data_IF_974052031666
#
_entry.id   IF_974052031666
#
_cell.length_a   1.000
_cell.length_b   1.000
_cell.length_c   1.000
_cell.angle_alpha   90.00
_cell.angle_beta   90.00
_cell.angle_gamma   90.00
#
_symmetry.space_group_name_H-M   'P 1'
#
loop_
_entity.id
_entity.type
_entity.pdbx_description
1 polymer ?
#
# COMPACT_ATOMS: atom_id res chain seq x y z
N UNK A 1 -5.13 -13.68 -2.75
CA UNK A 1 -4.11 -13.39 -3.38
C UNK A 1 -2.99 -13.50 -2.10
N UNK A 2 -2.17 -14.11 -2.82
CA UNK A 2 -0.85 -14.33 -1.22
C UNK A 2 0.02 -13.39 -1.64
N UNK A 3 0.80 -12.73 -0.39
CA UNK A 3 1.45 -11.74 -0.28
C UNK A 3 2.66 -12.02 0.75
N UNK A 4 3.81 -12.45 0.14
CA UNK A 4 5.55 -12.73 0.98
C UNK A 4 5.91 -11.19 1.61
N UNK A 5 6.22 -10.77 2.55
CA UNK A 5 7.01 -9.84 3.16
C UNK A 5 8.32 -10.23 3.50
N UNK A 6 9.19 -9.49 3.15
CA UNK A 6 10.41 -10.01 3.27
C UNK A 6 11.10 -8.68 4.12
N UNK A 7 11.52 -8.79 5.55
CA UNK A 7 11.68 -7.64 6.21
C UNK A 7 12.48 -8.23 7.23
N UNK A 8 13.54 -7.05 7.57
CA UNK A 8 14.64 -7.25 9.08
C UNK A 8 13.96 -7.17 10.18
N UNK A 9 12.93 -6.83 10.51
CA UNK A 9 11.50 -6.75 11.92
C UNK A 9 10.43 -6.97 10.98
N UNK A 10 9.78 -8.53 11.20
CA UNK A 10 8.99 -8.84 10.72
C UNK A 10 7.57 -8.27 11.60
N UNK A 11 8.17 -8.46 12.95
CA UNK A 11 7.19 -8.11 14.22
C UNK A 11 6.47 -6.72 13.90
N UNK A 12 7.24 -5.56 13.24
CA UNK A 12 6.56 -4.53 13.13
C UNK A 12 5.52 -4.42 12.46
N UNK A 13 4.68 -5.75 11.82
CA UNK A 13 3.70 -5.83 11.31
C UNK A 13 2.21 -6.72 11.91
N UNK A 14 2.34 -6.65 13.41
CA UNK A 14 1.76 -7.42 14.26
C UNK A 14 0.81 -6.36 14.57
N UNK A 15 0.51 -5.31 14.74
CA UNK A 15 -0.24 -3.89 14.76
C UNK A 15 -1.36 -3.86 13.36
N UNK A 16 -0.71 -3.50 12.48
CA UNK A 16 -1.53 -3.32 11.20
C UNK A 16 -2.50 -4.73 10.79
N UNK A 17 -1.59 -5.82 10.69
CA UNK A 17 -2.07 -6.74 10.19
C UNK A 17 -3.00 -7.56 11.03
N UNK A 18 -2.83 -7.80 12.64
CA UNK A 18 -3.80 -8.22 13.07
C UNK A 18 -5.08 -7.89 13.79
N UNK A 19 -5.65 -6.43 13.18
CA UNK A 19 -7.04 -5.75 13.52
C UNK A 19 -7.95 -5.53 12.15
N UNK A 20 -8.61 -4.96 12.37
CA UNK A 20 -9.82 -4.34 11.38
C UNK A 20 -9.54 -5.56 10.22
N UNK A 21 -10.01 -4.35 8.90
CA UNK A 21 -9.81 -5.07 7.37
C UNK A 21 -8.89 -6.02 6.83
N UNK A 22 -7.53 -6.01 7.49
CA UNK A 22 -6.65 -6.76 7.01
C UNK A 22 -7.16 -8.36 7.61
N UNK A 23 -6.91 -8.10 9.27
CA UNK A 23 -7.26 -9.34 9.96
C UNK A 23 -8.80 -9.91 9.47
N UNK A 24 -9.71 -9.33 9.10
CA UNK A 24 -10.67 -10.29 8.86
C UNK A 24 -10.46 -10.68 7.33
N UNK A 25 -10.07 -10.07 6.14
CA UNK A 25 -9.34 -10.87 5.09
C UNK A 25 -8.51 -12.19 4.87
N UNK A 26 -7.89 -11.74 5.83
CA UNK A 26 -6.82 -13.23 6.71
C UNK A 26 -7.90 -14.36 6.85
N UNK A 27 -8.76 -13.88 8.13
CA UNK A 27 -9.36 -14.76 8.47
C UNK A 27 -10.67 -15.51 7.49
N UNK A 28 -11.15 -14.78 6.55
CA UNK A 28 -11.82 -15.52 5.43
C UNK A 28 -11.36 -15.82 4.34
N UNK A 29 -10.25 -15.81 4.32
CA UNK A 29 -8.78 -16.94 3.03
C UNK A 29 -9.24 -15.59 2.03
N UNK A 30 -9.64 -14.36 2.34
CA UNK A 30 -9.45 -13.55 0.59
C UNK A 30 -8.07 -13.28 0.47
N UNK A 31 -7.15 -13.07 1.75
CA UNK A 31 -5.77 -13.12 1.42
C UNK A 31 -4.65 -13.82 2.50
N UNK A 32 -3.84 -13.90 2.09
CA UNK A 32 -2.88 -15.25 2.87
C UNK A 32 -1.21 -14.17 2.99
N UNK A 33 -1.27 -13.36 4.18
CA UNK A 33 0.11 -12.66 4.43
C UNK A 33 1.07 -13.26 4.66
N UNK A 34 2.06 -14.16 4.39
CA UNK A 34 3.24 -14.24 4.95
C UNK A 34 4.49 -13.53 5.40
N UNK A 35 4.90 -13.53 6.31
CA UNK A 35 5.87 -12.64 6.83
C UNK A 35 7.55 -13.14 7.17
N UNK A 36 8.25 -13.25 6.41
CA UNK A 36 9.78 -14.00 6.77
C UNK A 36 10.74 -12.74 6.77
N UNK A 37 11.55 -13.49 8.08
CA UNK A 37 12.77 -12.52 8.81
C UNK A 37 13.88 -13.43 7.67
N UNK A 38 14.46 -11.70 7.07
CA UNK A 38 15.39 -12.22 6.05
C UNK A 38 16.80 -12.26 7.07
N UNK A 39 17.12 -12.56 8.64
CA UNK A 39 17.76 -13.10 9.02
C UNK A 39 18.07 -14.89 9.00
N UNK A 40 16.46 -15.47 8.96
CA UNK A 40 16.57 -16.93 8.59
C UNK A 40 17.05 -17.55 7.22
N UNK A 41 17.64 -16.57 6.93
CA UNK A 41 17.85 -16.84 5.08
C UNK A 41 19.42 -16.68 4.74
N UNK A 42 20.12 -15.82 5.92
CA UNK A 42 21.43 -15.40 5.91
C UNK A 42 22.70 -17.11 6.25
N UNK A 43 23.37 -17.17 5.40
CA UNK A 43 24.33 -18.04 6.11
C UNK A 43 25.54 -17.77 6.83
N UNK A 44 25.46 -16.65 6.91
CA UNK A 44 26.71 -16.31 8.76
C UNK A 44 25.89 -17.03 9.69
N UNK A 45 26.81 -16.98 10.78
CA UNK A 45 27.05 -17.63 11.66
C UNK A 45 25.78 -17.00 12.82
N UNK A 46 26.48 -15.93 12.26
CA UNK A 46 25.55 -14.36 13.64
C UNK A 46 24.52 -14.01 13.02
N UNK A 47 24.12 -14.66 11.87
CA UNK A 47 22.24 -14.01 11.07
C UNK A 47 22.43 -12.70 10.07
N UNK A 48 23.74 -12.24 9.96
CA UNK A 48 24.05 -11.09 9.23
C UNK A 48 23.12 -10.79 8.16
N UNK A 49 22.56 -9.53 7.87
CA UNK A 49 22.20 -9.34 6.39
C UNK A 49 22.21 -8.19 5.90
N UNK A 50 23.78 -7.36 6.88
CA UNK A 50 24.57 -6.47 5.89
C UNK A 50 25.82 -6.11 6.46
N UNK A 51 26.23 -5.34 5.08
CA UNK A 51 27.72 -5.48 5.61
C UNK A 51 27.78 -3.93 5.04
N UNK A 52 29.23 -3.61 4.76
CA UNK A 52 29.70 -2.38 4.49
C UNK A 52 29.99 -2.21 2.94
N UNK A 53 29.50 -0.89 2.36
CA UNK A 53 29.74 -0.56 1.06
C UNK A 53 30.89 -0.75 0.51
N UNK A 54 30.71 -1.22 -0.66
CA UNK A 54 31.90 -0.92 -1.50
C UNK A 54 32.77 0.42 -1.56
N UNK A 55 33.86 0.90 -2.02
CA UNK A 55 34.43 2.45 -1.94
C UNK A 55 33.99 3.02 -1.04
N UNK A 56 33.71 2.67 0.43
CA UNK A 56 33.99 3.69 1.65
C UNK A 56 32.54 4.31 1.60
N UNK A 57 32.13 4.52 3.07
CA UNK A 57 30.48 5.33 3.11
C UNK A 57 30.34 5.00 4.27
N UNK A 58 29.77 6.41 5.07
CA UNK A 58 28.63 5.87 6.31
C UNK A 58 27.45 4.87 5.83
N UNK A 59 27.42 4.04 7.10
CA UNK A 59 26.51 2.98 7.55
C UNK A 59 26.21 1.55 6.46
N UNK A 60 25.77 1.09 6.67
CA UNK A 60 25.62 -0.62 6.15
C UNK A 60 24.74 -0.63 5.21
N UNK A 61 24.94 -1.88 4.26
CA UNK A 61 24.00 -1.62 3.22
C UNK A 61 23.59 -3.38 3.28
N UNK A 62 22.26 -3.51 3.23
CA UNK A 62 21.43 -5.21 2.96
C UNK A 62 22.18 -5.78 1.81
N UNK A 63 22.87 -7.20 2.59
CA UNK A 63 23.63 -8.14 1.48
C UNK A 63 22.59 -8.86 0.63
N UNK A 64 23.28 -8.79 -0.71
CA UNK A 64 22.78 -9.49 -1.87
C UNK A 64 22.21 -11.43 -1.41
N UNK A 65 23.17 -11.65 -0.72
CA UNK A 65 22.93 -13.46 -0.31
C UNK A 65 21.38 -13.88 -0.06
N UNK A 66 21.17 -13.22 1.38
CA UNK A 66 20.05 -13.47 1.86
C UNK A 66 18.86 -12.96 1.36
N UNK A 67 19.08 -12.05 0.83
CA UNK A 67 17.65 -11.41 -0.38
C UNK A 67 17.25 -12.53 -1.34
N UNK A 68 18.21 -12.89 -1.84
CA UNK A 68 18.19 -14.09 -3.08
C UNK A 68 17.41 -15.24 -2.51
N UNK A 69 18.53 -15.53 -1.61
CA UNK A 69 18.20 -16.95 -0.28
C UNK A 69 16.32 -17.30 -0.62
N UNK A 70 16.00 -15.53 0.18
CA UNK A 70 14.50 -15.86 0.58
C UNK A 70 13.97 -15.94 -0.70
N UNK A 71 14.13 -15.10 -1.73
CA UNK A 71 12.88 -15.01 -3.25
C UNK A 71 13.24 -16.03 -3.47
N UNK A 72 14.52 -16.64 -4.10
CA UNK A 72 14.74 -18.20 -4.47
C UNK A 72 13.73 -19.33 -3.78
N UNK A 73 13.74 -19.20 -2.45
CA UNK A 73 13.00 -20.03 -1.79
C UNK A 73 11.81 -19.74 -1.94
N UNK A 74 10.89 -18.35 -2.11
CA UNK A 74 9.44 -18.74 -2.31
C UNK A 74 9.32 -18.86 -3.57
N UNK A 75 9.92 -18.39 -4.80
CA UNK A 75 10.25 -18.76 -6.35
C UNK A 75 9.76 -20.41 -6.45
N UNK A 76 10.50 -21.19 -5.24
CA UNK A 76 10.53 -22.03 -5.32
C UNK A 76 8.76 -23.11 -5.41
N UNK A 77 8.12 -22.38 -4.37
CA UNK A 77 6.89 -22.94 -3.71
C UNK A 77 6.01 -22.74 -4.69
N UNK A 78 5.88 -20.82 -5.29
CA UNK A 78 4.79 -21.18 -6.41
C UNK A 78 5.07 -19.73 -7.32
N UNK A 79 4.83 -19.13 -8.51
CA UNK A 79 5.09 -17.96 -9.16
C UNK A 79 4.62 -16.69 -8.76
N UNK A 80 5.20 -15.98 -8.67
CA UNK A 80 4.84 -14.78 -8.18
C UNK A 80 4.98 -13.71 -9.37
N UNK A 81 3.63 -12.85 -9.45
CA UNK A 81 3.40 -11.59 -10.83
C UNK A 81 4.28 -10.37 -10.25
N UNK A 82 4.71 -10.41 -9.50
CA UNK A 82 5.87 -9.53 -8.60
C UNK A 82 6.31 -9.37 -7.37
N UNK A 83 7.52 -8.87 -7.37
CA UNK A 83 8.61 -8.87 -6.34
C UNK A 83 8.74 -7.23 -6.36
N UNK A 84 8.39 -6.91 -5.62
CA UNK A 84 8.27 -5.37 -5.57
C UNK A 84 9.68 -4.82 -4.32
N UNK A 85 10.04 -4.03 -4.32
CA UNK A 85 11.18 -3.39 -3.44
C UNK A 85 10.40 -1.79 -2.92
N UNK A 86 10.26 -1.85 -1.67
CA UNK A 86 9.94 -0.66 -1.14
C UNK A 86 10.91 0.42 -1.17
N UNK A 87 11.20 1.06 -1.95
CA UNK A 87 12.05 2.32 -2.31
C UNK A 87 11.70 3.93 -2.09
N UNK A 88 12.24 4.96 -2.02
CA UNK A 88 11.65 6.18 -1.80
C UNK A 88 12.27 7.06 -3.29
N UNK A 89 13.04 6.15 -4.06
CA UNK A 89 13.18 6.77 -5.52
C UNK A 89 12.37 6.00 -6.17
N UNK A 90 11.24 4.90 -5.90
CA UNK A 90 10.59 4.24 -6.94
C UNK A 90 9.22 4.48 -7.76
N UNK A 91 8.45 3.99 -8.63
CA UNK A 91 7.19 4.73 -8.87
C UNK A 91 6.12 5.56 -7.25
N UNK A 92 5.69 6.16 -7.40
CA UNK A 92 4.73 6.86 -6.45
C UNK A 92 3.23 5.85 -6.60
N UNK A 93 2.94 5.41 -5.10
CA UNK A 93 2.03 4.52 -4.92
C UNK A 93 0.82 5.77 -5.42
N UNK A 94 0.04 4.98 -6.17
CA UNK A 94 -1.51 6.00 -6.13
C UNK A 94 -2.56 5.13 -6.76
N UNK A 95 -4.16 5.32 -6.67
CA UNK A 95 -4.91 4.76 -6.47
C UNK A 95 -5.01 4.04 -7.72
N UNK A 96 -4.40 4.52 -9.28
CA UNK A 96 -4.44 3.26 -10.29
C UNK A 96 -3.61 2.58 -10.35
N UNK A 97 -2.20 2.42 -9.97
CA UNK A 97 -1.32 1.53 -9.20
C UNK A 97 -1.79 0.45 -8.05
N UNK A 98 -2.37 0.53 -7.00
CA UNK A 98 -3.34 -0.51 -6.20
C UNK A 98 -4.51 -0.96 -6.67
N UNK A 99 -5.48 -0.55 -7.70
CA UNK A 99 -6.18 -0.76 -8.78
C UNK A 99 -5.56 -2.03 -9.34
N UNK A 100 -4.63 -2.18 -10.20
CA UNK A 100 -3.38 -3.37 -10.62
C UNK A 100 -3.10 -3.91 -10.34
N UNK A 101 -2.38 -3.59 -8.92
CA UNK A 101 -1.53 -4.53 -8.20
C UNK A 101 -2.63 -5.33 -7.59
N UNK A 102 -3.98 -5.34 -7.31
CA UNK A 102 -5.10 -6.00 -6.63
C UNK A 102 -5.49 -6.90 -7.45
N UNK A 103 -5.48 -6.61 -8.34
CA UNK A 103 -6.01 -7.83 -9.55
C UNK A 103 -4.68 -9.33 -9.58
N UNK A 104 -3.76 -9.10 -8.62
CA UNK A 104 -2.25 -10.12 -8.72
C UNK A 104 -2.96 -11.32 -7.84
N UNK A 105 -2.14 -12.22 -8.44
CA UNK A 105 -2.47 -13.44 -7.18
C UNK A 105 -1.74 -13.63 -6.12
N UNK A 106 0.29 -12.96 -6.72
CA UNK A 106 1.19 -13.39 -5.80
C UNK A 106 1.74 -12.89 -6.02
N UNK A 107 2.27 -12.05 -4.75
CA UNK A 107 3.43 -10.71 -4.37
C UNK A 107 4.15 -10.87 -3.54
N UNK A 108 5.77 -10.84 -3.88
CA UNK A 108 6.45 -10.83 -3.06
C UNK A 108 6.96 -9.32 -2.81
N UNK A 109 7.27 -8.65 -1.20
CA UNK A 109 6.95 -7.05 -1.20
C UNK A 109 8.76 -7.21 -0.18
N UNK A 110 9.64 -6.75 -0.78
CA UNK A 110 11.10 -6.21 0.18
C UNK A 110 11.09 -5.21 0.66
N UNK A 111 10.97 -4.96 2.04
CA UNK A 111 11.61 -4.19 2.65
C UNK A 111 12.94 -3.73 2.77
N UNK A 112 13.31 -3.06 2.30
CA UNK A 112 14.83 -2.32 2.47
C UNK A 112 15.02 -1.35 3.82
N UNK A 113 16.03 -1.61 4.72
CA UNK A 113 16.86 -0.94 5.56
C UNK A 113 17.98 -0.49 5.45
N UNK A 114 18.63 0.12 6.61
CA UNK A 114 20.21 0.84 6.24
C UNK A 114 20.60 1.70 5.21
N UNK A 115 21.27 1.70 4.66
CA UNK A 115 21.84 2.73 3.72
C UNK A 115 20.88 2.43 2.22
N UNK A 116 20.20 1.48 2.37
CA UNK A 116 19.93 0.86 0.83
C UNK A 116 19.93 -0.49 0.70
N UNK A 117 19.95 -0.99 -0.46
CA UNK A 117 20.34 -3.04 -1.02
C UNK A 117 21.47 -2.41 -1.96
N UNK A 118 21.59 -4.05 -1.88
CA UNK A 118 22.90 -3.97 -3.06
C UNK A 118 22.21 -3.52 -4.19
N UNK A 119 23.03 -3.17 -5.25
CA UNK A 119 22.09 -2.87 -6.26
C UNK A 119 21.89 -4.07 -7.23
N UNK A 120 22.77 -5.28 -7.17
CA UNK A 120 22.55 -6.46 -7.94
C UNK A 120 20.99 -7.06 -7.76
N UNK A 121 20.69 -6.50 -6.58
CA UNK A 121 18.85 -7.06 -5.98
C UNK A 121 17.62 -6.25 -6.61
N UNK A 122 18.08 -4.80 -6.86
CA UNK A 122 17.69 -4.04 -8.27
C UNK A 122 17.34 -4.67 -8.98
N UNK A 123 19.18 -5.00 -10.14
CA UNK A 123 18.83 -5.27 -11.25
C UNK A 123 18.34 -6.89 -11.83
N UNK A 124 18.38 -7.16 -10.73
CA UNK A 124 18.29 -8.96 -10.97
C UNK A 124 17.14 -9.79 -10.26
N UNK A 125 16.92 -8.94 -9.46
CA UNK A 125 15.83 -9.92 -8.27
C UNK A 125 14.22 -9.15 -8.58
N UNK A 126 14.48 -7.45 -8.50
CA UNK A 126 13.18 -6.58 -8.86
C UNK A 126 12.55 -6.56 -9.52
N UNK A 127 11.14 -6.47 -9.58
CA UNK A 127 10.13 -6.57 -10.95
C UNK A 127 9.18 -4.78 -11.04
N UNK A 128 9.40 -4.47 -9.65
CA UNK A 128 8.97 -2.96 -9.73
C UNK A 128 9.31 -2.09 -7.74
N UNK A 129 9.32 -1.20 -8.39
CA UNK A 129 10.31 -0.33 -7.07
C UNK A 129 8.88 0.96 -7.22
N UNK A 130 8.42 0.70 -5.90
CA UNK A 130 7.10 1.46 -5.21
C UNK A 130 7.76 2.20 -3.85
N UNK A 131 7.25 3.87 -4.00
CA UNK A 131 7.53 4.92 -3.17
C UNK A 131 6.27 5.14 -2.41
N UNK A 132 5.82 5.32 -1.40
CA UNK A 132 4.90 6.10 -1.04
C UNK A 132 4.53 7.15 -0.95
N UNK A 133 5.75 8.31 -1.04
CA UNK A 133 5.84 9.65 -0.83
C UNK A 133 7.13 10.40 -0.90
N UNK A 134 7.68 11.80 -1.05
CA UNK A 134 9.03 12.38 -1.35
C UNK A 134 9.37 12.28 -0.26
N UNK A 135 9.52 11.32 1.21
CA UNK A 135 10.38 11.48 2.17
C UNK A 135 10.80 9.65 2.81
N UNK A 136 11.87 10.27 3.77
CA UNK A 136 12.49 9.02 4.08
C UNK A 136 12.29 8.53 4.83
N UNK A 137 11.87 7.06 5.77
CA UNK A 137 11.43 6.22 6.53
C UNK A 137 12.87 5.27 7.05
N UNK A 138 13.05 5.05 8.25
CA UNK A 138 13.90 4.17 8.89
C UNK A 138 14.26 2.66 8.08
N UNK A 139 13.00 2.47 7.81
CA UNK A 139 13.23 0.68 6.58
C UNK A 139 11.34 1.18 5.86
N UNK A 140 11.38 0.10 5.03
CA UNK A 140 10.81 -0.59 4.22
C UNK A 140 9.23 -0.77 4.77
N UNK A 141 9.44 -1.51 6.40
CA UNK A 141 8.18 -2.15 6.45
C UNK A 141 7.29 -1.10 6.80
N UNK A 142 7.15 0.17 7.10
CA UNK A 142 5.91 0.84 7.06
C UNK A 142 5.66 1.43 5.48
N UNK A 143 6.16 1.51 5.29
CA UNK A 143 5.90 1.69 3.64
C UNK A 143 4.78 0.31 2.76
N UNK A 144 5.46 -1.17 3.09
CA UNK A 144 4.64 -2.20 2.77
C UNK A 144 3.50 -2.35 3.55
N UNK A 145 3.28 -2.20 4.90
CA UNK A 145 2.26 -1.96 5.98
C UNK A 145 1.15 -1.20 4.80
N UNK A 146 1.13 0.17 4.66
CA UNK A 146 0.47 1.00 3.96
C UNK A 146 -0.08 0.64 2.11
N UNK A 147 1.09 -0.32 1.59
CA UNK A 147 0.56 -1.03 0.60
C UNK A 147 -0.44 -2.15 0.35
N UNK A 148 0.12 -2.89 1.13
CA UNK A 148 -0.74 -4.23 1.87
C UNK A 148 -2.33 -3.36 2.17
N UNK A 149 -2.06 -3.04 2.89
CA UNK A 149 -3.82 -2.03 3.44
C UNK A 149 -4.46 -1.65 2.35
N UNK A 150 -3.85 -0.82 1.16
CA UNK A 150 -4.32 -0.15 -0.20
C UNK A 150 -5.12 -1.37 -1.13
N UNK A 151 -4.06 -2.41 -1.41
CA UNK A 151 -4.61 -3.68 -1.84
C UNK A 151 -5.59 -4.55 -1.22
N UNK A 152 -5.39 -4.84 -0.09
CA UNK A 152 -6.51 -6.30 0.44
C UNK A 152 -8.04 -5.19 0.91
N UNK A 153 -7.85 -4.02 0.79
CA UNK A 153 -9.05 -3.45 0.90
C UNK A 153 -10.30 -3.05 -0.67
N UNK A 154 -9.02 -4.02 -2.05
CA UNK A 154 -10.06 -3.41 -3.04
C UNK A 154 -10.02 -5.02 -3.84
N UNK A 155 -9.77 -5.76 -2.74
CA UNK A 155 -10.08 -7.57 -2.84
C UNK A 155 -11.75 -7.39 -3.05
N UNK A 156 -12.55 -8.08 -3.72
CA UNK A 156 -13.45 -8.26 -2.93
C UNK A 156 -13.96 -9.13 -2.49
N UNK A 157 -15.27 -8.84 -1.35
CA UNK A 157 -15.70 -9.56 0.20
C UNK A 157 -14.07 -8.46 0.77
N UNK A 158 -13.15 -8.29 0.76
CA UNK A 158 -12.35 -7.76 1.97
C UNK A 158 -13.03 -6.89 2.77
N UNK A 159 -13.90 -5.64 2.20
CA UNK A 159 -14.89 -4.96 2.77
C UNK A 159 -16.16 -5.32 3.28
N UNK A 160 -17.21 -4.98 4.00
CA UNK A 160 -18.38 -5.21 4.31
C UNK A 160 -19.31 -4.95 3.29
N UNK A 161 -18.83 -3.81 2.79
CA UNK A 161 -20.12 -3.13 1.58
C UNK A 161 -18.75 -2.79 -0.04
N UNK A 162 -19.25 -3.72 -1.00
CA UNK A 162 -18.19 -4.21 -1.67
C UNK A 162 -18.46 -3.03 -2.73
N UNK A 163 -19.59 -1.82 -2.63
CA UNK A 163 -19.83 -0.55 -3.53
C UNK A 163 -18.67 0.54 -2.98
N UNK A 164 -18.53 -0.05 -1.67
CA UNK A 164 -17.62 1.50 -0.74
C UNK A 164 -16.56 1.73 -1.06
N UNK A 165 -15.81 0.88 -1.68
CA UNK A 165 -14.28 0.81 -3.01
C UNK A 165 -14.43 1.79 -3.73
N UNK A 166 -15.84 1.24 -4.41
CA UNK A 166 -15.47 2.11 -5.77
C UNK A 166 -15.91 3.47 -5.50
N UNK A 167 -16.63 4.18 -4.08
CA UNK A 167 -16.90 5.40 -4.09
C UNK A 167 -16.09 6.17 -3.13
N UNK A 168 -14.52 5.79 -3.00
CA UNK A 168 -13.57 6.35 -2.21
C UNK A 168 -13.10 7.44 -3.04
N UNK A 169 -12.23 7.88 -2.35
CA UNK A 169 -11.73 8.80 -3.31
C UNK A 169 -10.47 8.40 -4.48
N UNK A 170 -10.39 8.97 -5.22
CA UNK A 170 -9.28 8.84 -6.27
C UNK A 170 -9.74 7.92 -7.38
N UNK A 171 -10.58 7.15 -7.09
CA UNK A 171 -11.26 5.77 -8.08
C UNK A 171 -11.64 6.48 -9.54
N UNK A 172 -12.41 7.40 -9.14
CA UNK A 172 -12.77 8.30 -10.51
C UNK A 172 -12.22 9.47 -11.03
N UNK A 173 -10.98 9.75 -9.81
CA UNK A 173 -9.81 10.95 -10.51
C UNK A 173 -10.07 12.38 -9.24
N UNK A 174 -11.22 12.27 -8.44
CA UNK A 174 -11.57 13.13 -7.81
C UNK A 174 -11.31 12.96 -6.41
N UNK A 175 -11.48 13.85 -5.57
CA UNK A 175 -11.70 13.31 -3.81
C UNK A 175 -12.98 13.52 -3.94
N UNK A 176 -13.59 12.65 -2.83
CA UNK A 176 -14.87 12.04 -2.42
C UNK A 176 -15.53 13.35 -1.36
N UNK A 177 -16.41 13.24 -1.85
CA UNK A 177 -17.20 14.53 -1.11
C UNK A 177 -17.66 14.29 0.37
N UNK A 178 -18.13 15.58 1.05
CA UNK A 178 -18.03 15.70 2.48
C UNK A 178 -19.18 14.62 2.73
N UNK A 179 -18.98 13.87 4.13
CA UNK A 179 -20.17 12.95 4.23
C UNK A 179 -20.71 13.68 5.93
N UNK A 180 -21.60 12.94 6.35
CA UNK A 180 -22.64 13.60 7.47
C UNK A 180 -23.06 12.45 8.26
N UNK A 181 -22.99 12.15 9.60
CA UNK A 181 -23.33 11.80 10.36
C UNK A 181 -24.55 12.08 11.24
N UNK A 182 -25.12 11.77 11.76
CA UNK A 182 -26.36 11.64 13.30
C UNK A 182 -25.34 12.47 14.83
N UNK A 183 -26.09 13.34 15.41
CA UNK A 183 -27.27 14.19 14.91
C UNK A 183 -27.01 14.81 13.54
N UNK A 184 -28.79 15.31 13.22
CA UNK A 184 -28.83 16.17 12.36
C UNK A 184 -28.38 17.68 12.32
N UNK A 185 -28.21 18.16 13.75
CA UNK A 185 -27.91 19.49 14.18
C UNK A 185 -26.85 19.35 15.19
N UNK A 186 -25.48 19.76 15.43
CA UNK A 186 -24.64 19.75 16.55
C UNK A 186 -24.55 21.17 16.66
N UNK A 187 -24.40 21.81 17.97
CA UNK A 187 -23.64 23.10 18.24
C UNK A 187 -24.35 24.23 17.45
N UNK A 188 -25.04 24.00 16.49
CA UNK A 188 -25.65 25.10 15.37
C UNK A 188 -25.14 24.52 14.25
N UNK A 189 -24.16 24.09 14.04
CA UNK A 189 -24.01 23.10 12.50
C UNK A 189 -25.09 21.97 11.82
N UNK A 190 -25.30 22.34 10.68
CA UNK A 190 -26.80 21.50 10.17
C UNK A 190 -25.71 20.69 9.01
N UNK A 191 -26.45 19.55 8.75
CA UNK A 191 -26.51 18.93 7.57
C UNK A 191 -27.06 19.48 6.53
N UNK A 192 -26.44 19.11 5.56
CA UNK A 192 -27.15 20.09 3.87
C UNK A 192 -28.38 19.45 4.05
N UNK A 193 -29.64 20.30 3.74
CA UNK A 193 -31.01 19.89 3.63
C UNK A 193 -31.07 19.24 2.47
N UNK A 194 -30.36 18.86 1.12
CA UNK A 194 -30.54 18.10 -0.21
C UNK A 194 -30.16 17.12 0.27
N UNK A 195 -29.43 16.15 1.70
CA UNK A 195 -28.97 15.28 1.98
C UNK A 195 -29.88 14.17 2.64
N UNK A 196 -30.65 15.52 3.44
CA UNK A 196 -32.36 14.41 3.60
C UNK A 196 -33.27 14.69 3.15
N UNK A 197 -33.37 14.98 1.47
CA UNK A 197 -34.31 15.53 0.88
C UNK A 197 -35.06 14.05 0.31
N UNK A 198 -34.20 13.39 0.33
CA UNK A 198 -34.88 11.71 0.05
C UNK A 198 -34.60 11.05 -1.64
N UNK A 199 -34.38 12.58 -1.99
CA UNK A 199 -34.33 12.31 -3.50
C UNK A 199 -32.42 12.13 -4.18
N UNK A 200 -32.34 10.84 -4.62
CA UNK A 200 -31.49 10.08 -4.81
C UNK A 200 -30.43 11.12 -6.24
N UNK A 201 -31.10 11.76 -6.79
CA UNK A 201 -31.16 12.35 -8.27
C UNK A 201 -29.93 13.56 -7.68
N UNK A 202 -30.64 14.47 -7.05
CA UNK A 202 -30.09 15.37 -6.15
C UNK A 202 -29.21 15.38 -5.19
N UNK A 203 -29.19 14.28 -4.38
CA UNK A 203 -28.47 13.53 -3.76
C UNK A 203 -26.74 13.34 -4.54
N UNK A 204 -27.37 12.68 -5.78
CA UNK A 204 -25.92 12.74 -6.50
C UNK A 204 -25.61 13.94 -6.79
N UNK A 205 -26.22 14.53 -7.60
CA UNK A 205 -25.54 15.90 -8.41
C UNK A 205 -24.95 16.92 -7.38
N UNK A 206 -25.30 16.65 -6.19
CA UNK A 206 -24.68 17.28 -5.08
C UNK A 206 -23.41 16.97 -4.79
N UNK A 207 -23.24 15.65 -3.98
CA UNK A 207 -22.07 14.82 -4.52
C UNK A 207 -21.24 15.18 -5.43
N UNK A 208 -21.63 15.07 -6.74
CA UNK A 208 -20.47 15.15 -7.41
C UNK A 208 -19.88 16.68 -7.37
N UNK A 209 -20.69 17.54 -7.41
CA UNK A 209 -20.46 19.42 -7.56
C UNK A 209 -19.86 19.21 -6.20
N UNK A 210 -19.87 18.50 -4.83
CA UNK A 210 -18.92 18.88 -3.90
C UNK A 210 -17.40 18.11 -3.60
N UNK A 211 -17.59 16.99 -4.75
CA UNK A 211 -16.48 16.29 -5.18
C UNK A 211 -15.35 17.03 -6.19
N UNK A 212 -16.04 17.60 -7.00
CA UNK A 212 -15.17 18.54 -8.08
C UNK A 212 -14.61 19.98 -7.05
N UNK A 213 -15.72 20.63 -6.31
CA UNK A 213 -15.24 21.37 -5.85
C UNK A 213 -14.29 21.76 -4.66
N UNK A 214 -14.25 20.68 -3.68
CA UNK A 214 -13.04 19.98 -3.13
C UNK A 214 -11.36 19.57 -3.54
N UNK A 215 -11.47 18.70 -4.68
CA UNK A 215 -10.76 18.51 -5.54
C UNK A 215 -9.74 19.75 -6.51
N UNK A 216 -11.06 21.02 -6.96
CA UNK A 216 -9.68 22.00 -6.96
C UNK A 216 -9.69 22.45 -5.95
N UNK A 217 -10.05 22.52 -4.49
CA UNK A 217 -9.57 23.45 -3.51
C UNK A 217 -7.84 22.90 -2.79
N UNK A 218 -8.27 21.55 -2.92
CA UNK A 218 -7.09 20.42 -2.26
C UNK A 218 -6.23 19.38 -2.90
N UNK A 219 -6.81 19.50 -4.16
CA UNK A 219 -5.27 18.88 -5.25
C UNK A 219 -6.06 19.34 -6.47
N UNK A 220 -5.25 20.50 -6.74
CA UNK A 220 -5.48 21.49 -8.00
C UNK A 220 -4.47 20.55 -9.25
N UNK A 221 -3.40 19.97 -8.57
CA UNK A 221 -2.99 19.17 -9.66
C UNK A 221 -3.96 17.64 -10.13
N UNK A 222 -4.60 17.44 -9.55
CA UNK A 222 -5.76 16.26 -9.96
C UNK A 222 -7.16 16.92 -10.38
N UNK A 223 -7.66 18.24 -10.37
CA UNK A 223 -8.76 19.08 -10.99
C UNK A 223 -7.95 19.16 -12.32
N UNK A 224 -6.60 19.35 -12.35
CA UNK A 224 -6.31 19.87 -13.97
C UNK A 224 -6.27 18.06 -14.88
N UNK A 225 -5.71 17.55 -14.59
CA UNK A 225 -6.47 15.95 -15.17
C UNK A 225 -7.52 15.81 -15.04
N UNK A 226 -8.24 15.43 -14.55
CA UNK A 226 -9.55 16.02 -14.15
C UNK A 226 -10.53 15.99 -15.54
N UNK A 227 -10.21 17.35 -15.73
CA UNK A 227 -10.84 18.40 -16.81
C UNK A 227 -10.17 17.47 -18.15
N UNK A 228 -9.64 16.99 -18.13
CA UNK A 228 -8.67 16.54 -19.09
C UNK A 228 -9.25 15.25 -19.93
N UNK A 229 -9.54 14.09 -18.86
CA UNK A 229 -10.49 13.19 -19.25
C UNK A 229 -12.07 13.22 -19.96
#
# INVERSE_FOLDING_TARGET
>A
MRIDIIAVFPEMFEGPFTESIIKRAVNKGIVEIGLHNLRDYSTDKHHKVDDYSFAAGAGMVMMIEPVDNCITHLKSQRDYDEVIYMSPDGELLDQPLCNQLSMKENLIILCGHYKGIDERIREHLITKEISIGNYVLSGGELGAAVLVDSLVRLIPGALGDETSALSDSFQDGLVSPPVYTRPRKYNGWEVPEVLLSGNDKLISEWRLEQAIQRTKERRPEMYEIFKKS
#
